data_IF_043132589114
#
_entry.id   IF_043132589114
#
_cell.length_a   1.000
_cell.length_b   1.000
_cell.length_c   1.000
_cell.angle_alpha   90.00
_cell.angle_beta   90.00
_cell.angle_gamma   90.00
#
_symmetry.space_group_name_H-M   'P 1'
#
loop_
_entity.id
_entity.type
_entity.pdbx_description
1 polymer ?
#
# COMPACT_ATOMS: atom_id res chain seq x y z
N UNK A 1 27.00 -6.72 -31.24
CA UNK A 1 25.93 -7.13 -29.60
C UNK A 1 25.72 -5.82 -29.51
N UNK A 2 24.67 -5.30 -29.55
CA UNK A 2 23.80 -4.03 -28.89
C UNK A 2 24.49 -3.97 -27.73
N UNK A 3 24.72 -2.45 -27.27
CA UNK A 3 24.26 -2.15 -25.84
C UNK A 3 23.14 -1.00 -25.25
N UNK A 4 22.95 -1.16 -24.58
CA UNK A 4 21.80 -0.19 -24.20
C UNK A 4 22.98 1.29 -23.55
N UNK A 5 22.97 2.42 -23.88
CA UNK A 5 24.01 3.26 -23.14
C UNK A 5 22.75 4.70 -22.61
N UNK A 6 22.50 5.02 -21.19
CA UNK A 6 22.45 5.70 -20.86
C UNK A 6 23.77 6.69 -20.38
N UNK A 7 23.65 8.56 -20.09
CA UNK A 7 24.04 9.42 -20.09
C UNK A 7 23.22 10.32 -18.77
N UNK A 8 23.96 10.16 -17.48
CA UNK A 8 23.29 11.14 -16.47
C UNK A 8 24.14 12.15 -15.99
N UNK A 9 23.21 13.27 -15.94
CA UNK A 9 23.99 14.26 -15.32
C UNK A 9 24.01 14.30 -13.68
N UNK A 10 25.12 14.19 -12.92
CA UNK A 10 25.60 14.13 -11.46
C UNK A 10 25.89 15.02 -10.92
N UNK A 11 25.46 15.98 -9.79
CA UNK A 11 25.68 16.92 -8.78
C UNK A 11 27.58 16.53 -8.12
N UNK A 12 27.23 15.30 -7.85
CA UNK A 12 28.58 15.13 -7.00
C UNK A 12 29.33 13.77 -7.88
N UNK A 13 30.00 13.84 -8.42
CA UNK A 13 30.62 12.41 -9.66
C UNK A 13 30.88 11.47 -8.36
N UNK A 14 31.96 11.98 -7.11
CA UNK A 14 32.40 11.14 -6.27
C UNK A 14 31.45 9.82 -5.56
N UNK A 15 30.28 10.92 -5.25
CA UNK A 15 29.48 10.07 -4.63
C UNK A 15 28.36 9.43 -5.68
N UNK A 16 28.03 9.51 -6.77
CA UNK A 16 27.76 9.09 -7.16
C UNK A 16 28.81 7.61 -8.55
N UNK A 17 29.84 7.49 -8.37
CA UNK A 17 30.47 6.50 -8.53
C UNK A 17 30.57 5.97 -7.46
N UNK A 18 30.41 5.81 -6.30
CA UNK A 18 30.57 5.22 -5.08
C UNK A 18 29.24 4.23 -5.28
N UNK A 19 27.89 4.87 -5.46
CA UNK A 19 26.79 4.47 -5.66
C UNK A 19 26.35 3.39 -6.98
N UNK A 20 27.23 4.10 -7.93
CA UNK A 20 27.21 3.05 -9.12
C UNK A 20 27.87 2.02 -9.12
N UNK A 21 29.55 2.21 -8.15
CA UNK A 21 29.62 0.86 -7.70
C UNK A 21 28.86 -0.25 -7.07
N UNK A 22 28.58 0.43 -5.92
CA UNK A 22 27.47 -0.43 -5.37
C UNK A 22 26.04 -0.95 -6.28
N UNK A 23 25.74 -0.66 -7.39
CA UNK A 23 24.41 -1.07 -7.50
C UNK A 23 25.29 -1.60 -8.91
N UNK A 24 25.89 -1.94 -9.31
CA UNK A 24 26.56 -3.05 -10.76
C UNK A 24 27.33 -3.81 -10.07
N UNK A 25 28.01 -3.73 -8.89
CA UNK A 25 29.30 -4.87 -8.31
C UNK A 25 30.46 -4.78 -9.01
N UNK A 26 30.81 -3.36 -9.71
CA UNK A 26 31.81 -3.82 -10.44
C UNK A 26 32.27 -2.14 -10.51
N UNK A 27 33.92 -1.90 -10.92
CA UNK A 27 34.72 -0.98 -11.18
C UNK A 27 34.20 -0.12 -12.33
N UNK A 28 34.23 0.91 -12.48
CA UNK A 28 34.12 2.09 -13.79
C UNK A 28 35.24 1.46 -14.47
N UNK A 29 34.67 1.19 -15.79
CA UNK A 29 35.52 1.21 -17.15
C UNK A 29 36.45 2.09 -17.30
N UNK A 30 35.84 3.66 -17.20
CA UNK A 30 36.92 4.62 -17.00
C UNK A 30 36.13 5.64 -16.05
N UNK A 31 37.60 6.01 -15.30
CA UNK A 31 37.50 7.33 -14.03
C UNK A 31 38.15 8.33 -14.57
N UNK A 32 37.90 9.64 -14.63
CA UNK A 32 38.72 10.75 -14.91
C UNK A 32 38.11 11.97 -14.16
N UNK A 33 38.77 12.97 -13.55
CA UNK A 33 38.45 14.11 -12.94
C UNK A 33 37.42 14.71 -13.24
N UNK A 34 36.60 15.01 -14.54
CA UNK A 34 35.25 15.45 -14.67
C UNK A 34 34.04 14.40 -15.23
N UNK A 35 34.51 13.27 -15.05
CA UNK A 35 33.88 12.26 -15.72
C UNK A 35 33.75 10.85 -15.43
N UNK A 36 33.10 9.75 -15.38
CA UNK A 36 33.30 8.29 -15.16
C UNK A 36 32.05 7.56 -15.74
N UNK A 37 32.62 6.22 -16.73
CA UNK A 37 32.06 5.67 -17.29
C UNK A 37 32.05 4.05 -16.57
N UNK A 38 30.43 3.35 -16.50
CA UNK A 38 30.32 1.92 -16.23
C UNK A 38 30.50 0.93 -17.76
N UNK A 39 30.77 0.14 -17.69
CA UNK A 39 30.36 -1.25 -18.72
C UNK A 39 30.10 -2.37 -18.06
N UNK A 40 28.91 -3.02 -18.25
CA UNK A 40 28.00 -4.29 -17.67
C UNK A 40 27.91 -5.31 -19.32
N UNK A 41 28.43 -6.02 -18.50
CA UNK A 41 28.31 -7.72 -19.62
C UNK A 41 26.98 -8.04 -19.28
N UNK A 42 26.42 -8.17 -18.40
CA UNK A 42 24.56 -8.66 -17.99
C UNK A 42 24.14 -7.84 -17.16
N UNK A 43 22.85 -7.10 -17.71
CA UNK A 43 22.84 -6.82 -18.82
C UNK A 43 23.85 -5.87 -19.87
N UNK A 44 23.64 -6.21 -21.00
CA UNK A 44 25.18 -5.23 -21.67
C UNK A 44 24.57 -3.49 -21.49
N UNK A 45 25.34 -3.08 -20.66
CA UNK A 45 25.45 -1.40 -20.50
C UNK A 45 26.01 -0.50 -20.11
N UNK A 46 26.56 0.69 -21.37
CA UNK A 46 26.94 1.68 -21.06
C UNK A 46 26.80 2.70 -20.30
N UNK A 47 26.96 2.94 -19.21
CA UNK A 47 26.39 4.04 -18.00
C UNK A 47 27.73 5.37 -17.72
N UNK A 48 27.32 6.59 -18.80
CA UNK A 48 28.06 7.57 -18.67
C UNK A 48 27.58 8.56 -17.44
N UNK A 49 28.38 9.21 -16.38
CA UNK A 49 28.08 9.87 -15.24
C UNK A 49 29.00 11.05 -15.88
N UNK A 50 28.30 12.70 -16.15
CA UNK A 50 28.17 13.44 -16.27
C UNK A 50 28.22 14.59 -15.63
N UNK A 51 28.94 15.34 -14.72
CA UNK A 51 29.05 16.14 -13.97
C UNK A 51 28.93 17.15 -13.72
N UNK A 52 27.21 17.83 -13.76
CA UNK A 52 26.95 18.55 -13.96
C UNK A 52 26.05 20.07 -12.33
N UNK A 53 26.65 20.90 -12.38
CA UNK A 53 26.28 21.48 -11.47
C UNK A 53 24.64 22.23 -11.02
N UNK A 54 23.81 22.08 -11.97
CA UNK A 54 22.58 22.44 -11.84
C UNK A 54 22.05 21.19 -13.09
N UNK A 55 21.06 19.91 -12.82
CA UNK A 55 20.83 19.16 -13.72
C UNK A 55 19.57 20.05 -13.97
N UNK A 56 19.26 20.24 -15.06
CA UNK A 56 17.74 20.15 -15.56
C UNK A 56 16.97 19.04 -15.76
N UNK A 57 15.69 18.80 -14.98
CA UNK A 57 14.91 17.66 -14.75
C UNK A 57 14.52 17.73 -16.44
N UNK A 58 14.50 16.26 -16.57
CA UNK A 58 13.58 15.37 -18.22
C UNK A 58 12.81 14.53 -17.67
N UNK A 59 12.06 14.51 -18.74
CA UNK A 59 10.54 13.70 -18.66
C UNK A 59 11.03 12.29 -18.40
N UNK A 60 12.38 11.53 -18.02
CA UNK A 60 12.79 10.36 -17.48
C UNK A 60 11.91 9.86 -16.03
N UNK A 61 11.26 9.33 -16.16
CA UNK A 61 10.56 8.56 -14.75
C UNK A 61 11.19 8.01 -13.51
N UNK A 62 12.02 6.59 -14.37
CA UNK A 62 12.91 5.80 -13.81
C UNK A 62 13.65 4.95 -14.50
N UNK A 63 14.47 4.03 -13.84
CA UNK A 63 15.11 3.07 -14.80
C UNK A 63 14.90 1.59 -13.78
N UNK A 64 15.25 0.55 -14.81
CA UNK A 64 14.79 -0.53 -13.73
C UNK A 64 15.54 -2.02 -14.49
N UNK A 65 16.45 -2.73 -13.58
CA UNK A 65 16.40 -4.18 -14.03
C UNK A 65 15.43 -5.21 -13.76
N UNK A 66 14.79 -6.11 -15.12
CA UNK A 66 13.77 -7.11 -14.53
C UNK A 66 14.64 -8.33 -14.93
N UNK A 67 14.81 -8.98 -12.87
CA UNK A 67 15.53 -10.41 -13.07
C UNK A 67 14.35 -11.05 -13.33
N UNK A 68 15.65 -12.58 -13.34
CA UNK A 68 14.33 -13.74 -13.82
C UNK A 68 14.05 -14.49 -12.55
N UNK A 69 14.46 -14.33 -11.10
CA UNK A 69 13.80 -14.85 -10.33
C UNK A 69 14.18 -14.13 -9.18
N UNK A 70 13.05 -14.38 -7.84
CA UNK A 70 13.15 -13.70 -7.06
C UNK A 70 14.98 -13.93 -5.94
N UNK A 71 15.34 -15.08 -6.08
CA UNK A 71 16.59 -15.68 -5.55
C UNK A 71 17.94 -14.41 -6.00
N UNK A 72 17.48 -14.11 -7.38
CA UNK A 72 18.43 -13.03 -8.16
C UNK A 72 18.32 -11.98 -7.46
N UNK A 73 17.19 -11.16 -7.48
CA UNK A 73 16.70 -10.13 -6.72
C UNK A 73 17.07 -10.13 -5.44
N UNK A 74 16.93 -10.80 -4.53
CA UNK A 74 17.53 -11.60 -2.90
C UNK A 74 19.12 -11.07 -2.93
N UNK A 75 20.02 -11.36 -3.65
CA UNK A 75 21.68 -11.63 -3.75
C UNK A 75 21.80 -10.03 -4.06
N UNK A 76 21.16 -9.44 -4.91
CA UNK A 76 21.59 -8.10 -5.64
C UNK A 76 21.04 -7.19 -4.21
N UNK A 77 20.10 -7.47 -3.08
CA UNK A 77 19.32 -6.73 -2.06
C UNK A 77 20.45 -7.00 -1.44
N UNK A 78 20.96 -8.13 -0.57
CA UNK A 78 21.94 -8.61 -0.02
C UNK A 78 23.45 -7.21 -0.12
N UNK A 79 23.60 -7.55 -0.90
CA UNK A 79 24.65 -7.12 -1.98
C UNK A 79 24.79 -5.34 -1.59
N UNK A 80 23.83 -4.67 -1.81
CA UNK A 80 23.55 -3.58 -1.75
C UNK A 80 23.71 -2.92 -0.35
N UNK A 81 22.96 -4.09 0.27
CA UNK A 81 22.81 -4.02 1.69
C UNK A 81 24.24 -3.56 2.66
N UNK A 82 24.98 -4.57 2.17
CA UNK A 82 26.24 -4.85 2.67
C UNK A 82 27.07 -3.71 1.95
N UNK A 83 26.65 -2.66 1.23
CA UNK A 83 27.65 -1.72 0.61
C UNK A 83 26.52 -0.20 1.70
N UNK A 84 26.03 -0.27 2.37
CA UNK A 84 25.11 0.85 2.98
C UNK A 84 24.03 1.34 2.90
N UNK A 85 23.74 0.53 1.18
CA UNK A 85 22.15 0.97 0.52
C UNK A 85 21.04 0.46 0.72
N UNK A 86 20.19 0.58 1.79
CA UNK A 86 19.30 0.11 2.17
C UNK A 86 18.03 0.56 1.71
N UNK A 87 17.25 -0.77 1.14
CA UNK A 87 15.73 -0.84 0.62
C UNK A 87 14.86 -1.45 0.75
N UNK A 88 13.71 -1.71 0.40
CA UNK A 88 12.72 -2.71 1.35
C UNK A 88 11.71 -3.06 -0.24
N UNK A 89 11.91 -4.35 0.07
CA UNK A 89 11.15 -5.34 -0.73
C UNK A 89 9.61 -5.25 -0.04
N UNK A 90 9.02 -5.36 -1.65
CA UNK A 90 7.61 -5.26 -1.69
C UNK A 90 7.26 -6.12 -2.29
N UNK A 91 6.66 -7.61 -2.07
CA UNK A 91 6.04 -8.65 -3.07
C UNK A 91 4.77 -8.29 -2.93
N UNK A 92 4.55 -9.15 -4.25
CA UNK A 92 3.16 -9.18 -5.23
C UNK A 92 2.32 -7.89 -5.12
N UNK A 93 3.42 -6.53 -5.03
CA UNK A 93 2.80 -5.30 -5.85
C UNK A 93 2.20 -5.67 -7.20
N UNK A 94 0.65 -5.34 -7.30
CA UNK A 94 0.12 -5.00 -8.14
C UNK A 94 0.29 -3.37 -8.96
N UNK A 95 0.54 -3.24 -10.51
CA UNK A 95 0.67 -2.55 -10.83
C UNK A 95 0.95 -2.71 -12.76
N UNK A 96 0.41 -1.44 -13.06
CA UNK A 96 0.93 -1.93 -14.50
C UNK A 96 0.15 -3.03 -15.14
N UNK A 97 -0.39 -3.53 -14.43
CA UNK A 97 -1.45 -4.75 -15.13
C UNK A 97 -0.24 -6.26 -15.14
N UNK A 98 0.38 -6.18 -13.94
CA UNK A 98 1.13 -7.33 -13.52
C UNK A 98 1.47 -6.75 -12.10
N UNK A 99 1.69 -8.47 -11.65
CA UNK A 99 2.20 -8.43 -10.26
C UNK A 99 3.69 -8.86 -10.26
N UNK A 100 4.18 -7.88 -9.27
CA UNK A 100 5.71 -7.93 -9.33
C UNK A 100 6.35 -7.89 -7.85
N UNK A 101 7.23 -8.86 -7.69
CA UNK A 101 8.51 -8.33 -6.17
C UNK A 101 9.12 -7.68 -6.90
N UNK A 102 9.14 -6.14 -5.93
CA UNK A 102 10.55 -5.34 -6.21
C UNK A 102 10.76 -4.13 -4.90
N UNK A 103 12.17 -3.86 -5.09
CA UNK A 103 12.51 -2.69 -4.43
C UNK A 103 12.55 -1.38 -4.92
N UNK A 104 13.01 -0.53 -4.98
CA UNK A 104 13.64 0.85 -4.72
C UNK A 104 14.54 1.52 -4.63
N UNK A 105 15.90 2.01 -5.31
CA UNK A 105 16.82 2.58 -4.79
C UNK A 105 16.87 4.39 -5.64
N UNK A 106 17.44 4.96 -4.55
CA UNK A 106 17.49 6.53 -5.34
C UNK A 106 18.81 6.68 -5.43
N UNK A 107 19.67 6.96 -6.46
CA UNK A 107 20.93 7.54 -6.92
C UNK A 107 20.60 9.18 -6.03
N UNK A 108 22.07 9.73 -5.77
CA UNK A 108 22.54 10.77 -4.91
C UNK A 108 21.96 11.80 -5.43
N UNK A 109 21.58 12.06 -6.83
CA UNK A 109 20.38 13.04 -7.67
C UNK A 109 19.08 12.82 -7.47
N UNK A 110 18.74 11.47 -6.81
CA UNK A 110 17.32 10.94 -6.92
C UNK A 110 16.91 10.22 -8.32
N UNK A 111 17.41 10.04 -8.94
CA UNK A 111 17.25 9.42 -10.18
C UNK A 111 16.68 7.39 -9.45
N UNK A 112 15.34 7.57 -10.04
CA UNK A 112 15.05 6.06 -9.16
C UNK A 112 14.91 4.85 -10.07
N UNK A 113 15.45 3.52 -9.32
CA UNK A 113 15.89 2.79 -9.88
C UNK A 113 15.08 1.51 -9.20
N UNK A 114 14.36 0.68 -10.24
CA UNK A 114 13.86 -0.02 -10.03
C UNK A 114 13.91 -1.72 -10.21
N UNK A 115 14.26 -2.55 -9.08
CA UNK A 115 14.70 -4.22 -9.14
C UNK A 115 13.63 -4.86 -8.88
N UNK A 116 13.14 -5.43 -10.18
CA UNK A 116 11.69 -6.29 -9.60
C UNK A 116 12.18 -7.45 -10.34
N UNK A 117 11.15 -8.32 -10.26
CA UNK A 117 10.48 -9.70 -10.95
C UNK A 117 9.46 -9.73 -11.00
N UNK A 118 8.43 -10.37 -12.35
CA UNK A 118 7.29 -10.44 -12.41
C UNK A 118 6.99 -11.85 -12.24
N UNK A 119 5.93 -12.07 -11.21
CA UNK A 119 5.23 -12.81 -10.72
C UNK A 119 4.08 -13.29 -11.70
N UNK A 120 3.32 -12.07 -12.33
CA UNK A 120 2.47 -12.87 -13.48
C UNK A 120 1.44 -11.36 -14.06
N UNK A 121 1.03 -11.63 -14.95
CA UNK A 121 0.27 -10.49 -15.72
C UNK A 121 -1.22 -10.30 -14.76
N UNK A 122 -2.08 -9.17 -14.77
CA UNK A 122 -3.08 -9.53 -14.06
C UNK A 122 -4.13 -8.46 -14.89
N UNK A 123 -6.18 -8.61 -14.81
CA UNK A 123 -6.54 -7.97 -15.68
C UNK A 123 -7.11 -6.45 -15.12
N UNK A 124 -6.68 -5.85 -14.39
CA UNK A 124 -6.74 -4.80 -14.03
C UNK A 124 -5.00 -3.88 -13.54
N UNK A 125 -5.28 -2.43 -13.99
CA UNK A 125 -4.30 -1.88 -13.68
C UNK A 125 -3.35 -2.10 -12.28
N UNK A 126 -3.65 -2.29 -11.37
CA UNK A 126 -3.07 -2.21 -9.91
C UNK A 126 -3.21 -1.12 -9.31
N UNK A 127 -2.69 -0.77 -8.36
CA UNK A 127 -3.00 0.51 -7.12
C UNK A 127 -1.51 1.13 -7.83
N UNK A 128 -0.72 0.35 -7.98
CA UNK A 128 0.67 0.96 -7.87
C UNK A 128 1.70 1.30 -6.45
N UNK A 129 2.48 2.06 -6.82
CA UNK A 129 3.20 2.27 -5.76
C UNK A 129 2.63 4.55 -5.80
N UNK A 130 2.95 4.97 -4.75
CA UNK A 130 2.90 6.65 -5.05
C UNK A 130 4.56 6.91 -5.41
N UNK A 131 4.75 7.90 -5.58
CA UNK A 131 5.61 8.42 -5.36
C UNK A 131 6.80 8.71 -4.06
N UNK A 132 5.96 9.09 -2.95
CA UNK A 132 5.72 9.31 -1.96
C UNK A 132 6.79 7.73 -1.18
N UNK A 133 5.89 6.87 -1.48
CA UNK A 133 6.56 5.63 -0.92
C UNK A 133 7.61 5.13 -1.73
N UNK A 134 7.32 5.45 -3.14
CA UNK A 134 9.07 5.24 -3.80
C UNK A 134 9.96 5.91 -3.15
N UNK A 135 9.79 7.00 -2.92
CA UNK A 135 11.16 7.90 -2.09
C UNK A 135 11.37 8.01 -0.67
N UNK A 136 10.62 6.71 -0.07
CA UNK A 136 10.64 6.77 1.59
C UNK A 136 10.33 7.76 1.93
N UNK A 137 9.74 8.67 1.23
CA UNK A 137 9.04 9.44 2.16
C UNK A 137 7.83 9.45 3.12
N UNK A 138 7.09 8.62 2.72
CA UNK A 138 5.77 8.36 2.91
C UNK A 138 5.80 7.69 4.61
N UNK A 139 5.55 8.23 5.65
CA UNK A 139 5.11 7.84 6.98
C UNK A 139 3.63 6.52 6.99
N UNK A 140 3.95 5.57 7.31
CA UNK A 140 3.28 4.54 6.91
C UNK A 140 1.87 5.34 7.86
N UNK A 141 0.56 4.76 7.51
CA UNK A 141 -0.94 4.89 7.80
C UNK A 141 -1.23 5.18 9.16
N UNK A 142 -1.15 5.76 10.24
CA UNK A 142 -1.16 5.08 11.83
C UNK A 142 -2.97 4.82 11.49
N UNK A 143 -3.15 3.21 11.97
CA UNK A 143 -4.10 3.13 11.36
C UNK A 143 -4.75 1.88 12.81
N UNK A 144 -6.08 2.29 12.69
CA UNK A 144 -6.70 1.49 14.40
C UNK A 144 -7.40 0.24 13.65
N UNK A 145 -7.80 -0.53 14.07
CA UNK A 145 -8.52 -2.10 13.38
C UNK A 145 -8.87 -2.91 14.80
N UNK A 146 -10.18 -2.65 14.65
CA UNK A 146 -10.91 -3.75 15.74
C UNK A 146 -11.65 -4.85 14.92
N UNK A 147 -11.67 -6.09 15.59
CA UNK A 147 -12.08 -7.21 14.58
C UNK A 147 -13.15 -7.72 15.96
N UNK A 148 -14.32 -8.59 15.23
CA UNK A 148 -16.05 -9.19 15.93
C UNK A 148 -15.10 -10.15 16.69
N UNK A 149 -13.95 -11.00 16.48
CA UNK A 149 -13.27 -11.90 17.32
C UNK A 149 -12.80 -11.53 18.58
N UNK A 150 -12.15 -9.88 18.82
CA UNK A 150 -11.81 -9.21 19.76
C UNK A 150 -12.81 -8.78 20.91
N UNK A 151 -12.47 -8.64 22.16
CA UNK A 151 -13.41 -7.53 22.87
C UNK A 151 -13.14 -5.91 22.40
N UNK A 152 -14.81 -5.60 22.23
CA UNK A 152 -14.82 -4.50 21.36
C UNK A 152 -14.41 -3.73 23.17
N UNK A 153 -13.61 -2.54 22.92
CA UNK A 153 -12.69 -1.86 23.96
C UNK A 153 -14.02 -0.08 24.12
N UNK A 154 -14.49 0.03 25.71
CA UNK A 154 -14.99 1.05 25.90
C UNK A 154 -14.80 2.68 25.42
N UNK A 155 -13.24 2.62 25.04
CA UNK A 155 -12.32 3.61 24.16
C UNK A 155 -11.29 3.13 22.97
N UNK A 156 -11.35 3.65 21.77
CA UNK A 156 -10.22 3.32 21.10
C UNK A 156 -8.66 3.99 21.77
N UNK A 157 -7.83 3.14 21.99
CA UNK A 157 -6.69 3.43 23.02
C UNK A 157 -5.78 4.31 22.01
N UNK A 158 -6.27 5.58 21.19
CA UNK A 158 -5.43 6.47 20.71
C UNK A 158 -5.57 7.92 20.87
N UNK A 159 -5.18 8.92 20.85
CA UNK A 159 -5.37 9.93 21.17
C UNK A 159 -5.98 10.56 20.19
N UNK A 160 -7.19 11.86 20.48
CA UNK A 160 -7.86 12.33 19.29
C UNK A 160 -7.62 12.54 17.76
N UNK A 161 -7.78 12.49 16.52
CA UNK A 161 -6.98 13.37 15.52
C UNK A 161 -5.59 12.63 15.57
N UNK A 162 -5.19 11.72 15.88
CA UNK A 162 -4.06 10.59 15.24
C UNK A 162 -4.13 9.79 14.50
N UNK A 163 -4.90 9.42 13.91
CA UNK A 163 -5.80 8.22 13.12
C UNK A 163 -5.17 8.97 12.09
N UNK A 164 -4.82 7.99 10.89
CA UNK A 164 -5.29 8.24 9.27
C UNK A 164 -6.37 7.20 8.77
N UNK A 165 -6.33 6.07 9.61
CA UNK A 165 -7.86 4.98 9.23
C UNK A 165 -7.90 4.35 11.02
N UNK A 166 -9.25 4.04 10.66
CA UNK A 166 -10.21 3.46 11.49
C UNK A 166 -10.18 1.99 11.06
N UNK A 167 -10.22 1.08 10.81
CA UNK A 167 -11.10 -0.50 10.07
C UNK A 167 -12.04 -0.96 11.06
N UNK A 168 -13.07 -1.36 10.84
CA UNK A 168 -14.20 -2.05 11.77
C UNK A 168 -14.41 -3.57 11.05
N UNK A 169 -14.45 -4.47 11.53
CA UNK A 169 -14.36 -5.91 10.23
C UNK A 169 -15.07 -6.80 11.26
N UNK A 170 -16.69 -6.27 10.96
CA UNK A 170 -17.89 -7.35 11.90
C UNK A 170 -17.96 -6.72 13.12
N UNK A 171 -17.46 -5.77 13.60
CA UNK A 171 -17.99 -4.96 14.66
C UNK A 171 -19.25 -4.69 14.51
N UNK A 172 -19.44 -4.59 14.04
CA UNK A 172 -21.69 -4.49 13.73
C UNK A 172 -22.25 -6.00 13.45
N UNK A 173 -21.63 -6.88 13.79
CA UNK A 173 -22.03 -8.25 13.58
C UNK A 173 -22.15 -8.43 15.36
N UNK A 174 -21.63 -7.91 16.08
CA UNK A 174 -21.92 -7.98 17.58
C UNK A 174 -23.29 -7.38 17.88
N UNK A 175 -23.73 -8.11 19.35
CA UNK A 175 -25.70 -7.64 19.49
C UNK A 175 -25.41 -6.51 20.19
N UNK A 176 -24.97 -5.49 19.53
CA UNK A 176 -24.05 -4.35 20.15
C UNK A 176 -25.96 -3.36 19.76
N UNK A 177 -26.10 -2.70 21.18
CA UNK A 177 -27.43 -1.64 21.40
C UNK A 177 -26.90 -0.47 20.20
N UNK A 178 -27.75 0.36 20.07
CA UNK A 178 -28.16 1.69 20.04
C UNK A 178 -26.73 2.40 20.16
N UNK A 179 -26.82 2.52 21.39
CA UNK A 179 -26.18 3.43 22.62
C UNK A 179 -24.89 2.77 22.27
N UNK A 180 -24.36 1.60 21.86
CA UNK A 180 -22.78 1.17 21.63
C UNK A 180 -22.80 1.12 20.44
N UNK A 181 -23.42 1.21 18.74
CA UNK A 181 -22.87 1.44 17.88
C UNK A 181 -22.79 2.81 17.49
N UNK A 182 -23.37 3.85 18.44
CA UNK A 182 -23.63 5.28 18.28
C UNK A 182 -21.69 5.65 19.03
N UNK A 183 -21.59 4.89 20.05
CA UNK A 183 -20.40 4.94 20.55
C UNK A 183 -19.23 4.94 20.14
N UNK A 184 -18.97 3.52 19.33
CA UNK A 184 -18.32 2.52 18.54
C UNK A 184 -18.15 4.16 17.48
N UNK A 185 -19.35 4.63 16.47
CA UNK A 185 -18.84 5.54 15.35
C UNK A 185 -17.96 6.80 16.10
N UNK A 186 -18.73 7.06 17.09
CA UNK A 186 -18.35 8.38 17.75
C UNK A 186 -16.86 8.45 18.10
N UNK A 187 -16.42 7.19 18.53
CA UNK A 187 -15.01 7.37 18.79
C UNK A 187 -14.25 6.82 17.75
N UNK A 188 -15.02 5.96 16.86
CA UNK A 188 -13.78 6.02 15.47
C UNK A 188 -13.31 7.35 14.90
N UNK A 189 -14.58 8.21 14.75
CA UNK A 189 -14.35 9.48 14.28
C UNK A 189 -13.82 10.95 15.17
N UNK A 190 -13.29 10.21 17.00
CA UNK A 190 -12.91 11.02 18.00
C UNK A 190 -11.23 10.76 16.89
N UNK A 191 -10.73 10.12 17.20
CA UNK A 191 -9.22 9.15 16.78
C UNK A 191 -9.13 9.57 15.28
N UNK A 192 -9.62 9.52 14.32
CA UNK A 192 -9.62 10.13 13.07
C UNK A 192 -8.87 11.58 13.16
N UNK A 193 -7.85 11.57 12.22
CA UNK A 193 -7.56 13.15 11.57
C UNK A 193 -8.99 13.69 10.76
N UNK A 194 -8.41 15.32 10.89
CA UNK A 194 -9.83 15.26 9.71
C UNK A 194 -9.63 14.52 7.63
N UNK A 195 -10.42 14.28 7.23
CA UNK A 195 -10.49 13.84 6.24
C UNK A 195 -10.16 12.49 6.22
N UNK A 196 -9.62 11.66 7.80
CA UNK A 196 -8.91 10.42 7.87
C UNK A 196 -10.17 9.47 7.50
N UNK A 197 -9.88 7.97 7.13
CA UNK A 197 -10.95 6.91 6.72
C UNK A 197 -11.65 6.04 7.56
N UNK A 198 -12.70 6.08 7.51
CA UNK A 198 -13.85 5.01 8.46
C UNK A 198 -13.78 4.34 7.32
N UNK A 199 -13.31 2.90 7.33
CA UNK A 199 -13.74 1.88 6.45
C UNK A 199 -14.58 0.53 7.77
N UNK A 200 -15.54 -0.24 6.98
CA UNK A 200 -16.83 -1.17 7.91
C UNK A 200 -16.77 -2.21 6.76
N UNK A 201 -16.63 -3.23 7.42
CA UNK A 201 -16.64 -4.80 6.94
C UNK A 201 -17.92 -5.36 7.44
N UNK A 202 -18.71 -5.35 6.97
CA UNK A 202 -19.76 -5.89 8.03
C UNK A 202 -20.48 -7.17 6.89
N UNK A 203 -21.46 -8.09 7.45
CA UNK A 203 -22.59 -8.84 6.90
C UNK A 203 -23.70 -8.54 6.90
N UNK A 204 -24.84 -7.88 6.03
CA UNK A 204 -25.75 -7.10 6.18
C UNK A 204 -27.10 -7.93 5.79
N UNK A 205 -28.42 -7.77 6.11
CA UNK A 205 -29.41 -8.34 5.33
C UNK A 205 -30.45 -7.13 5.02
N UNK A 206 -31.35 -7.45 4.17
CA UNK A 206 -32.53 -7.08 3.96
C UNK A 206 -33.47 -6.64 5.47
N UNK A 207 -33.66 -8.04 6.25
CA UNK A 207 -34.28 -7.03 7.76
C UNK A 207 -32.84 -7.73 8.67
N UNK A 208 -33.17 -7.01 9.46
CA UNK A 208 -32.31 -6.98 10.78
C UNK A 208 -32.78 -8.92 11.34
N UNK A 209 -31.32 -9.43 11.39
CA UNK A 209 -31.42 -10.83 12.17
C UNK A 209 -30.24 -10.96 13.30
N UNK A 210 -31.16 -11.54 14.35
CA UNK A 210 -30.13 -11.74 15.44
C UNK A 210 -29.90 -13.39 15.78
N UNK A 211 -28.87 -13.50 16.03
CA UNK A 211 -28.61 -14.94 15.92
C UNK A 211 -28.94 -15.85 14.99
N UNK A 212 -28.55 -15.66 13.73
CA UNK A 212 -28.03 -16.38 12.55
C UNK A 212 -27.91 -17.69 12.08
N UNK A 213 -26.65 -18.19 13.56
CA UNK A 213 -26.58 -19.41 13.32
C UNK A 213 -26.04 -19.54 12.20
N UNK A 214 -24.74 -19.09 11.53
CA UNK A 214 -24.00 -19.58 10.71
C UNK A 214 -23.29 -20.20 10.81
N UNK A 215 -22.70 -21.19 9.55
CA UNK A 215 -21.56 -22.20 9.37
C UNK A 215 -20.51 -21.58 9.55
N UNK A 216 -19.51 -22.66 10.13
CA UNK A 216 -17.98 -22.12 9.62
C UNK A 216 -17.57 -20.50 10.54
N UNK A 217 -16.45 -19.97 9.57
CA UNK A 217 -16.20 -18.74 10.25
C UNK A 217 -16.81 -17.63 10.38
N UNK A 218 -18.24 -18.01 9.83
CA UNK A 218 -19.13 -16.71 10.26
C UNK A 218 -20.27 -17.29 11.36
N UNK A 219 -19.83 -18.10 12.27
CA UNK A 219 -20.43 -18.08 13.58
C UNK A 219 -20.36 -17.29 14.22
N UNK A 220 -19.32 -16.62 14.47
CA UNK A 220 -18.68 -15.40 15.25
C UNK A 220 -20.15 -14.28 15.27
N UNK A 221 -20.90 -14.28 14.21
CA UNK A 221 -21.77 -13.24 13.49
C UNK A 221 -22.69 -13.66 14.77
N UNK A 222 -23.35 -12.43 15.52
CA UNK A 222 -24.28 -12.50 16.60
C UNK A 222 -25.50 -11.97 15.92
N UNK A 223 -25.59 -10.57 14.82
CA UNK A 223 -26.24 -9.66 14.43
C UNK A 223 -26.13 -9.28 13.26
N UNK A 224 -27.19 -9.25 12.70
CA UNK A 224 -26.87 -9.24 11.18
C UNK A 224 -27.79 -8.12 10.72
N UNK A 225 -26.97 -6.61 10.88
CA UNK A 225 -28.03 -5.33 10.61
C UNK A 225 -28.75 -5.14 9.40
N UNK A 226 -29.51 -3.83 9.24
CA UNK A 226 -29.82 -3.88 7.95
C UNK A 226 -29.19 -2.44 6.99
N UNK A 227 -28.63 -2.94 6.10
CA UNK A 227 -28.00 -1.88 5.53
C UNK A 227 -27.90 -0.32 5.54
N UNK A 228 -28.99 0.01 5.33
CA UNK A 228 -29.98 1.13 5.18
C UNK A 228 -29.68 1.98 6.77
N UNK A 229 -29.54 1.39 7.86
CA UNK A 229 -29.89 1.39 8.73
C UNK A 229 -27.97 1.56 9.37
N UNK A 230 -27.53 0.66 9.28
CA UNK A 230 -25.76 1.25 9.06
C UNK A 230 -25.89 2.42 8.43
N UNK A 231 -26.12 3.24 7.54
CA UNK A 231 -25.79 4.19 6.50
C UNK A 231 -25.89 5.10 7.38
N UNK A 232 -27.50 5.17 7.91
CA UNK A 232 -28.01 5.92 8.86
C UNK A 232 -27.58 6.47 9.62
N UNK A 233 -26.86 5.15 10.34
CA UNK A 233 -25.80 5.41 11.91
C UNK A 233 -24.78 5.98 11.68
N UNK A 234 -24.42 5.74 10.51
CA UNK A 234 -22.42 6.15 9.90
C UNK A 234 -22.90 7.78 9.63
N UNK A 235 -24.05 8.32 9.25
CA UNK A 235 -24.08 9.80 8.42
C UNK A 235 -24.33 10.75 9.62
N UNK A 236 -25.34 9.81 10.48
CA UNK A 236 -25.66 10.98 11.89
C UNK A 236 -24.42 11.18 13.23
N UNK A 237 -23.47 9.84 12.70
CA UNK A 237 -22.66 10.06 13.86
C UNK A 237 -21.26 11.01 13.31
N UNK A 238 -21.85 12.06 12.35
CA UNK A 238 -21.15 13.30 10.99
C UNK A 238 -19.93 12.66 10.36
N UNK A 239 -19.71 11.90 9.88
CA UNK A 239 -19.01 11.15 8.86
C UNK A 239 -19.71 11.29 7.20
N UNK A 240 -18.75 11.60 6.56
CA UNK A 240 -18.86 12.20 5.63
C UNK A 240 -18.92 11.07 3.99
N UNK A 241 -19.20 11.70 2.92
CA UNK A 241 -18.44 10.88 1.81
C UNK A 241 -18.68 9.38 1.50
N UNK A 242 -19.72 8.82 1.78
CA UNK A 242 -20.31 7.29 2.09
C UNK A 242 -20.11 6.88 1.14
N UNK A 243 -19.31 5.90 0.99
CA UNK A 243 -19.45 4.74 -0.24
C UNK A 243 -19.14 3.47 0.14
N UNK A 244 -20.60 2.52 -0.55
CA UNK A 244 -20.17 1.16 -0.89
C UNK A 244 -19.27 0.69 -1.69
N UNK A 245 -18.32 -0.42 -0.90
CA UNK A 245 -17.27 -0.80 -1.99
C UNK A 245 -17.76 -1.93 -2.57
N UNK A 246 -18.38 -2.41 -1.69
CA UNK A 246 -18.74 -4.27 -2.26
C UNK A 246 -20.27 -4.01 -1.47
N UNK A 247 -20.63 -4.50 -2.41
CA UNK A 247 -22.25 -5.37 -2.03
C UNK A 247 -22.65 -6.34 -2.93
N UNK A 248 -22.59 -7.41 -2.36
CA UNK A 248 -22.22 -8.59 -3.43
C UNK A 248 -23.83 -9.36 -4.04
N UNK A 249 -23.31 -8.86 -5.31
CA UNK A 249 -24.69 -9.17 -6.09
C UNK A 249 -25.40 -10.56 -5.66
N UNK A 250 -24.47 -11.27 -5.23
CA UNK A 250 -25.12 -12.78 -4.40
C UNK A 250 -25.49 -12.61 -2.78
N UNK A 251 -26.24 -13.16 -2.32
CA UNK A 251 -26.39 -13.14 -0.87
C UNK A 251 -25.35 -14.62 -0.57
N UNK A 252 -24.15 -14.05 0.72
CA UNK A 252 -23.51 -15.09 1.18
C UNK A 252 -24.06 -16.13 1.70
N UNK A 253 -25.50 -15.68 2.21
CA UNK A 253 -25.52 -16.51 2.90
C UNK A 253 -27.50 -16.48 2.93
N UNK A 254 -28.32 -17.70 2.89
CA UNK A 254 -29.73 -17.27 3.27
C UNK A 254 -30.21 -17.93 4.59
N UNK A 255 -30.74 -17.50 5.42
CA UNK A 255 -31.61 -18.30 6.45
C UNK A 255 -32.95 -17.84 6.84
N UNK A 256 -34.05 -18.19 7.23
CA UNK A 256 -35.34 -17.83 7.63
C UNK A 256 -35.94 -16.90 6.72
N UNK A 257 -35.37 -17.23 4.86
CA UNK A 257 -35.87 -16.23 3.89
C UNK A 257 -35.40 -15.20 4.04
N UNK A 258 -34.21 -14.62 5.05
CA UNK A 258 -33.10 -13.39 5.13
C UNK A 258 -32.02 -13.72 3.98
N UNK A 259 -31.84 -12.69 2.76
CA UNK A 259 -30.65 -12.83 2.55
C UNK A 259 -29.37 -11.74 2.87
N UNK A 260 -28.55 -12.29 3.02
CA UNK A 260 -27.51 -11.50 3.91
C UNK A 260 -26.07 -11.90 2.81
N UNK A 261 -25.45 -10.48 2.65
CA UNK A 261 -24.56 -10.22 2.04
C UNK A 261 -23.56 -9.18 3.03
N UNK A 262 -22.30 -9.62 2.14
CA UNK A 262 -20.92 -9.01 2.17
C UNK A 262 -21.30 -7.69 1.96
N UNK A 263 -20.78 -6.23 2.95
CA UNK A 263 -20.47 -4.91 2.53
C UNK A 263 -19.61 -4.70 3.07
N UNK A 264 -18.79 -4.11 2.63
CA UNK A 264 -17.85 -2.94 2.76
C UNK A 264 -18.25 -1.72 2.42
N UNK A 265 -17.92 -0.45 3.45
CA UNK A 265 -18.45 0.74 3.40
C UNK A 265 -17.00 1.29 3.52
N UNK A 266 -17.39 2.52 3.39
CA UNK A 266 -15.93 3.74 3.03
C UNK A 266 -16.56 4.85 3.49
N UNK A 267 -16.51 5.60 4.83
CA UNK A 267 -16.90 6.80 5.13
C UNK A 267 -15.37 7.90 5.43
N UNK A 268 -15.83 9.34 5.65
CA UNK A 268 -14.27 10.02 6.29
C UNK A 268 -14.74 11.25 7.36
N UNK A 269 -13.55 11.54 8.25
CA UNK A 269 -14.50 12.41 9.17
C UNK A 269 -14.10 13.96 8.40
N UNK A 270 -15.24 14.56 8.86
CA UNK A 270 -15.11 15.73 7.93
C UNK A 270 -14.11 16.70 8.05
N UNK A 271 -13.30 17.24 7.39
CA UNK A 271 -11.85 18.03 7.04
C UNK A 271 -11.86 19.02 8.19
#
# INVERSE_FOLDING_TARGET
MIRFHLSLNVTDLEKSVAFYRALFGVEPAKLRADYAKFETADPPLVLSLEPTPRPIGGPLNHLGFRFPDSASLVAMQVRLEAAGLRSQREEGVECCYAKQTKFWLHDPDGTMWEVYTLDGDIDHRGEGQTLEMVKGTAVPPVVYEHRMTGPLPDAIPMAAATADEVRLRGTFNLPLSDRERDAVLAESLRVLKPGGRLFIHVLTGESAVDSPNLPGPASAVRHVPVMADMVRSIESAGAVGLKTLKYGDKPCFVRNAVAMRETQIEAFKAR
#
